data_IF_532241198216
#
_entry.id   IF_532241198216
#
_cell.length_a   1.000
_cell.length_b   1.000
_cell.length_c   1.000
_cell.angle_alpha   90.00
_cell.angle_beta   90.00
_cell.angle_gamma   90.00
#
_symmetry.space_group_name_H-M   'P 1'
#
loop_
_entity.id
_entity.type
_entity.pdbx_description
1 polymer ?
#
# COMPACT_ATOMS: atom_id res chain seq x y z
N UNK A 1 9.27 0.90 -8.08
CA UNK A 1 9.95 -0.23 -8.87
C UNK A 1 8.62 -0.25 -10.16
N UNK A 2 7.75 -0.46 -9.61
CA UNK A 2 6.61 -1.51 -9.91
C UNK A 2 5.91 -0.49 -11.31
N UNK A 3 4.94 -1.45 -11.91
CA UNK A 3 4.69 -1.06 -13.68
C UNK A 3 3.34 -1.00 -13.39
N UNK A 4 2.72 -0.39 -13.64
CA UNK A 4 0.86 -1.19 -14.42
C UNK A 4 0.92 -2.18 -15.37
N UNK A 5 0.24 -3.02 -14.69
CA UNK A 5 0.10 -4.33 -15.30
C UNK A 5 -2.27 -4.73 -15.22
N UNK A 6 -2.05 -5.20 -16.18
CA UNK A 6 -3.85 -5.53 -16.79
C UNK A 6 -4.34 -5.49 -15.33
N UNK A 7 -3.52 -6.38 -14.62
CA UNK A 7 -4.76 -7.14 -13.37
C UNK A 7 -4.87 -5.72 -12.15
N UNK A 8 -4.17 -4.45 -12.53
CA UNK A 8 -4.45 -3.29 -11.80
C UNK A 8 -5.79 -2.71 -12.10
N UNK A 9 -6.30 -2.77 -13.51
CA UNK A 9 -7.09 -2.01 -13.96
C UNK A 9 -8.44 -1.76 -13.22
N UNK A 10 -8.67 -2.88 -12.79
CA UNK A 10 -10.19 -2.82 -11.81
C UNK A 10 -9.77 -2.24 -10.49
N UNK A 11 -8.90 -1.70 -10.07
CA UNK A 11 -8.87 -0.73 -8.32
C UNK A 11 -7.74 0.31 -8.63
N UNK A 12 -7.19 0.06 -9.51
CA UNK A 12 -5.75 1.49 -9.47
C UNK A 12 -6.42 2.45 -10.13
N UNK A 13 -6.80 3.89 -9.61
CA UNK A 13 -6.47 5.06 -10.33
C UNK A 13 -5.95 5.61 -11.59
N UNK A 14 -4.77 5.18 -11.26
CA UNK A 14 -3.66 4.92 -12.58
C UNK A 14 -3.85 4.09 -13.73
N UNK A 15 -4.54 2.80 -13.47
CA UNK A 15 -4.75 1.61 -14.41
C UNK A 15 -5.47 1.68 -15.02
N UNK A 16 -4.80 1.80 -16.64
CA UNK A 16 -5.98 1.56 -17.90
C UNK A 16 -5.11 1.06 -19.49
N UNK A 17 -5.80 0.87 -19.85
CA UNK A 17 -5.15 -0.49 -21.42
C UNK A 17 -3.96 0.88 -21.81
N UNK A 18 -3.91 2.34 -21.53
CA UNK A 18 -3.17 3.43 -22.28
C UNK A 18 -2.12 3.08 -21.34
N UNK A 19 -1.86 2.72 -20.42
CA UNK A 19 -1.27 3.21 -19.33
C UNK A 19 -0.19 2.16 -18.35
N UNK A 20 -0.92 0.33 -18.73
CA UNK A 20 -0.11 -0.71 -18.98
C UNK A 20 1.64 -0.62 -19.28
N UNK A 21 2.30 -0.94 -18.93
CA UNK A 21 3.92 -1.28 -18.83
C UNK A 21 4.53 0.08 -18.37
N UNK A 22 3.59 1.20 -18.08
CA UNK A 22 4.77 1.98 -17.53
C UNK A 22 5.03 2.42 -16.37
N UNK A 23 5.28 3.11 -15.33
CA UNK A 23 5.79 2.95 -14.45
C UNK A 23 5.12 3.56 -13.40
N UNK A 24 4.42 3.27 -12.61
CA UNK A 24 3.68 3.51 -11.45
C UNK A 24 3.66 5.19 -11.09
N UNK A 25 4.75 5.58 -10.46
CA UNK A 25 4.96 6.34 -9.69
C UNK A 25 5.18 7.39 -11.20
N UNK A 26 5.70 7.52 -11.82
CA UNK A 26 5.45 8.14 -13.05
C UNK A 26 3.80 8.62 -13.55
N UNK A 27 3.07 7.67 -13.64
CA UNK A 27 1.59 7.56 -14.07
C UNK A 27 0.93 8.48 -13.09
N UNK A 28 1.28 8.42 -11.86
CA UNK A 28 0.68 8.76 -10.78
C UNK A 28 1.09 10.39 -10.84
N UNK A 29 2.66 10.79 -10.75
CA UNK A 29 3.22 12.14 -11.05
C UNK A 29 2.40 12.96 -11.99
N UNK A 30 2.36 12.66 -13.06
CA UNK A 30 1.34 12.96 -14.16
C UNK A 30 -0.16 13.54 -13.78
N UNK A 31 -1.07 12.49 -13.38
CA UNK A 31 -2.03 12.59 -12.97
C UNK A 31 -1.83 13.44 -11.78
N UNK A 32 -1.22 13.83 -10.80
CA UNK A 32 -1.21 14.91 -9.86
C UNK A 32 -0.81 16.04 -10.50
N UNK A 33 -0.44 15.86 -11.45
CA UNK A 33 -0.19 17.43 -11.83
C UNK A 33 -1.27 18.28 -13.21
N UNK A 34 -1.62 17.06 -13.32
CA UNK A 34 -2.94 17.50 -14.23
C UNK A 34 -4.13 17.71 -13.23
N UNK A 35 -4.19 17.67 -11.89
CA UNK A 35 -5.37 17.82 -11.23
C UNK A 35 -4.85 19.29 -10.35
N UNK A 36 -3.44 19.04 -9.99
CA UNK A 36 -2.87 20.62 -9.62
C UNK A 36 -1.44 20.89 -10.20
N UNK A 37 -1.36 21.73 -11.48
CA UNK A 37 -0.31 22.06 -11.57
C UNK A 37 1.09 22.73 -10.93
N UNK A 38 0.39 23.12 -9.89
CA UNK A 38 1.58 24.03 -8.41
C UNK A 38 2.12 22.91 -7.76
N UNK A 39 1.91 21.76 -7.74
CA UNK A 39 1.95 20.21 -7.20
C UNK A 39 3.63 20.44 -7.22
N UNK A 40 4.86 20.36 -6.31
CA UNK A 40 5.67 19.64 -6.05
C UNK A 40 5.70 18.18 -6.05
N UNK A 41 6.15 17.15 -7.21
CA UNK A 41 6.16 16.21 -7.27
C UNK A 41 7.21 15.31 -7.47
N UNK A 42 8.20 14.96 -6.38
CA UNK A 42 9.28 13.80 -6.31
C UNK A 42 8.50 12.64 -6.33
N UNK A 43 9.33 11.51 -7.58
CA UNK A 43 8.76 10.54 -7.98
C UNK A 43 10.31 9.41 -7.66
N UNK A 44 10.05 8.67 -6.51
CA UNK A 44 11.31 7.59 -6.67
C UNK A 44 10.71 6.17 -7.54
N UNK A 45 11.63 5.76 -8.23
CA UNK A 45 11.44 4.64 -8.96
C UNK A 45 12.74 3.67 -8.50
N UNK A 46 12.45 3.20 -7.34
CA UNK A 46 13.11 2.04 -6.23
C UNK A 46 12.02 1.40 -5.66
N UNK A 47 12.43 0.00 -5.62
CA UNK A 47 12.23 -0.59 -4.37
C UNK A 47 12.87 -0.64 -2.58
N UNK A 48 11.78 0.54 -2.30
CA UNK A 48 11.94 0.29 -1.23
C UNK A 48 12.16 -0.49 0.00
N UNK A 49 14.02 -0.61 0.56
CA UNK A 49 14.39 -1.06 1.53
C UNK A 49 15.69 -0.81 2.28
N UNK A 50 16.17 -1.51 3.10
CA UNK A 50 16.97 -1.31 3.99
C UNK A 50 18.28 -0.57 3.28
N UNK A 51 18.13 -1.14 1.95
CA UNK A 51 19.94 -0.30 0.92
C UNK A 51 19.41 0.90 0.77
N UNK A 52 18.44 1.53 0.66
CA UNK A 52 18.00 2.50 0.11
C UNK A 52 17.42 3.61 1.02
N UNK A 53 16.81 3.21 2.77
CA UNK A 53 15.97 3.67 3.38
C UNK A 53 16.33 5.28 3.86
N UNK A 54 18.00 5.07 4.19
CA UNK A 54 18.60 6.03 4.18
C UNK A 54 18.33 7.23 3.33
N UNK A 55 18.21 7.52 2.29
CA UNK A 55 18.31 8.09 1.16
C UNK A 55 17.77 9.14 1.15
N UNK A 56 16.35 8.83 2.26
CA UNK A 56 14.68 10.10 2.41
C UNK A 56 15.24 11.18 3.95
N UNK A 57 15.01 11.79 3.16
CA UNK A 57 15.09 13.02 4.32
C UNK A 57 13.58 12.58 5.39
N UNK A 58 13.53 12.03 5.95
CA UNK A 58 12.38 11.93 7.19
C UNK A 58 12.02 13.19 7.67
N UNK A 59 13.18 13.87 8.26
CA UNK A 59 12.42 14.82 9.33
C UNK A 59 12.06 16.18 8.25
N UNK A 60 11.82 15.88 6.89
CA UNK A 60 11.38 17.18 6.59
C UNK A 60 9.33 16.64 6.12
N UNK A 61 9.58 15.66 6.15
CA UNK A 61 8.32 14.85 5.97
C UNK A 61 6.61 15.75 7.06
N UNK A 62 5.70 16.41 6.78
CA UNK A 62 4.82 16.38 7.94
C UNK A 62 4.09 15.21 8.22
N UNK A 63 3.70 14.27 6.89
CA UNK A 63 2.95 13.38 7.09
C UNK A 63 3.80 11.94 6.44
N UNK A 64 3.57 10.88 6.64
CA UNK A 64 3.97 9.51 5.73
C UNK A 64 2.72 8.83 5.56
N UNK A 65 2.63 8.26 4.50
CA UNK A 65 1.58 6.86 4.42
C UNK A 65 2.42 5.85 3.81
N UNK A 66 1.74 5.17 4.62
CA UNK A 66 2.52 3.50 3.89
C UNK A 66 1.48 2.57 3.50
N UNK A 67 1.82 2.29 2.22
CA UNK A 67 0.49 1.28 1.55
C UNK A 67 1.36 0.25 0.46
N UNK A 68 2.51 0.26 0.76
CA UNK A 68 3.45 -0.91 0.58
C UNK A 68 2.77 -2.13 1.22
N UNK A 69 3.00 -3.26 0.07
CA UNK A 69 2.43 -4.39 0.39
C UNK A 69 3.21 -5.27 0.80
N UNK A 70 5.00 -5.22 0.91
CA UNK A 70 5.68 -5.98 1.02
C UNK A 70 6.53 -5.32 2.72
N UNK A 71 6.11 -6.66 3.55
CA UNK A 71 6.38 -6.50 4.71
C UNK A 71 7.51 -5.97 5.59
N UNK A 72 8.53 -6.75 4.73
CA UNK A 72 9.71 -5.79 5.19
C UNK A 72 9.84 -4.43 4.98
N UNK A 73 9.75 -3.77 3.84
CA UNK A 73 9.35 -2.43 3.81
C UNK A 73 9.00 -1.50 4.92
N UNK A 74 7.26 -2.18 4.71
CA UNK A 74 6.65 -1.79 6.08
C UNK A 74 6.94 -1.42 7.27
N UNK A 75 7.91 -2.59 7.54
CA UNK A 75 8.74 -2.47 9.08
C UNK A 75 9.71 -1.29 8.88
N UNK A 76 10.49 -1.53 7.84
CA UNK A 76 12.11 -0.03 7.91
C UNK A 76 11.06 0.96 7.69
N UNK A 77 10.10 1.09 6.65
CA UNK A 77 8.72 2.51 7.22
C UNK A 77 8.49 3.32 8.40
N UNK A 78 8.22 2.34 9.12
CA UNK A 78 7.62 2.23 10.36
C UNK A 78 8.51 2.64 11.60
N UNK A 79 10.17 1.76 11.57
CA UNK A 79 11.48 2.06 11.91
C UNK A 79 11.98 3.35 11.68
N UNK A 80 12.01 4.02 10.58
CA UNK A 80 12.21 5.34 10.39
C UNK A 80 11.21 6.49 10.65
N UNK A 81 10.14 6.04 10.45
CA UNK A 81 9.07 7.34 10.85
C UNK A 81 9.15 7.45 12.42
N UNK A 82 9.23 6.07 13.56
CA UNK A 82 9.47 6.36 14.77
C UNK A 82 10.79 6.65 15.35
N UNK A 83 11.35 6.76 14.54
CA UNK A 83 13.25 7.50 14.68
C UNK A 83 13.31 8.58 14.48
N UNK A 84 11.90 9.11 13.62
CA UNK A 84 12.88 10.67 13.54
C UNK A 84 11.00 11.36 13.54
N UNK A 85 10.48 10.94 14.31
CA UNK A 85 9.33 11.33 14.70
C UNK A 85 8.20 11.72 14.15
N UNK A 86 8.13 10.99 12.71
CA UNK A 86 7.35 11.92 12.13
C UNK A 86 5.79 10.61 12.00
N UNK A 87 4.45 11.70 12.02
CA UNK A 87 3.29 10.80 11.74
C UNK A 87 3.58 9.29 10.61
N UNK A 88 2.79 8.51 10.96
CA UNK A 88 2.74 7.49 10.08
C UNK A 88 1.36 7.10 10.22
N UNK A 89 1.04 7.23 9.13
CA UNK A 89 -0.30 5.80 8.87
C UNK A 89 -0.31 5.04 7.88
N UNK A 90 -0.13 3.14 8.08
CA UNK A 90 0.09 2.07 7.62
C UNK A 90 -1.35 1.86 6.95
N UNK A 91 -1.61 1.06 5.93
CA UNK A 91 -2.78 0.54 5.16
C UNK A 91 -1.95 -0.91 5.49
N UNK A 92 -3.05 -1.60 6.34
CA UNK A 92 -3.13 -3.44 5.84
C UNK A 92 -3.62 -3.93 4.79
N UNK A 93 -3.78 -5.31 4.87
CA UNK A 93 -4.04 -6.13 3.85
C UNK A 93 -5.68 -5.56 3.76
N UNK A 94 -6.31 -5.40 2.45
CA UNK A 94 -7.24 -5.10 1.70
C UNK A 94 -7.40 -6.02 0.43
N UNK A 95 -6.89 -6.85 0.41
CA UNK A 95 -7.01 -8.03 -0.61
C UNK A 95 -7.74 -9.07 0.04
N UNK A 96 -8.66 -9.80 -1.04
CA UNK A 96 -9.56 -11.20 -0.40
C UNK A 96 -10.78 -10.57 0.30
N UNK A 97 -10.88 -9.24 0.12
CA UNK A 97 -12.27 -8.79 1.22
C UNK A 97 -12.95 -8.23 -0.01
N UNK A 98 -14.49 -7.78 0.66
CA UNK A 98 -15.83 -7.71 0.13
C UNK A 98 -16.48 -6.36 0.91
N UNK A 99 -16.07 -6.56 1.87
CA UNK A 99 -17.22 -5.40 2.85
C UNK A 99 -16.08 -4.03 3.04
N UNK A 100 -16.14 -2.71 2.37
CA UNK A 100 -15.68 -1.74 3.22
C UNK A 100 -16.23 -0.80 3.88
N UNK A 101 -17.32 -1.60 4.77
CA UNK A 101 -17.64 -1.39 6.04
C UNK A 101 -17.07 -1.45 6.95
N UNK A 102 -16.23 -2.70 7.03
CA UNK A 102 -15.46 -3.43 7.63
C UNK A 102 -14.08 -2.55 8.14
N UNK A 103 -13.83 -2.12 7.50
CA UNK A 103 -12.66 -0.69 7.66
C UNK A 103 -12.75 0.18 8.58
N UNK A 104 -11.49 -0.04 9.51
CA UNK A 104 -11.20 1.20 10.52
C UNK A 104 -10.03 1.48 10.94
N UNK A 105 -9.80 2.23 11.74
CA UNK A 105 -8.45 2.68 12.26
C UNK A 105 -8.20 2.66 13.49
N UNK A 106 -6.89 1.95 14.02
CA UNK A 106 -7.00 1.52 15.49
C UNK A 106 -5.12 1.72 15.51
N UNK A 107 -4.97 1.80 16.89
CA UNK A 107 -3.85 1.34 17.11
C UNK A 107 -2.91 -0.51 16.57
N UNK A 108 -2.26 -0.33 16.14
CA UNK A 108 -1.68 -1.66 15.62
C UNK A 108 -1.88 -3.02 16.72
N UNK A 109 -1.41 -2.67 18.10
CA UNK A 109 -2.01 -3.39 19.39
C UNK A 109 -3.55 -3.63 19.48
N UNK A 110 -4.33 -3.31 18.43
CA UNK A 110 -5.88 -3.12 19.11
C UNK A 110 -6.71 -4.08 17.61
N UNK A 111 -5.79 -4.31 16.66
CA UNK A 111 -6.40 -4.94 15.40
C UNK A 111 -6.76 -6.23 15.87
N UNK A 112 -7.62 -6.98 15.00
CA UNK A 112 -7.61 -8.15 15.52
C UNK A 112 -8.58 -8.59 13.33
N UNK A 113 -7.83 -10.46 13.43
CA UNK A 113 -8.48 -11.01 12.42
C UNK A 113 -7.26 -10.73 10.97
N UNK A 114 -7.01 -9.48 10.83
CA UNK A 114 -6.22 -9.23 9.99
C UNK A 114 -4.88 -9.92 9.69
N UNK A 115 -4.19 -11.06 9.00
CA UNK A 115 -3.46 -11.99 9.57
C UNK A 115 -2.02 -10.67 8.82
N UNK A 116 -2.04 -9.36 8.04
CA UNK A 116 -0.93 -8.59 8.23
C UNK A 116 -0.57 -7.74 9.01
N UNK A 117 -1.82 -7.45 9.92
CA UNK A 117 -1.57 -6.69 11.10
C UNK A 117 -1.08 -7.82 12.02
N UNK A 118 -1.54 -8.95 12.12
CA UNK A 118 -0.63 -9.82 13.28
C UNK A 118 0.69 -9.87 13.27
N UNK A 119 1.39 -10.07 11.33
CA UNK A 119 2.51 -10.04 11.32
C UNK A 119 3.19 -9.16 11.47
N UNK A 120 2.83 -8.00 11.22
CA UNK A 120 3.18 -6.35 11.76
C UNK A 120 3.19 -6.25 12.88
N UNK A 121 2.47 -6.21 14.15
CA UNK A 121 2.42 -5.97 15.25
C UNK A 121 3.70 -6.47 15.92
N UNK A 122 3.76 -8.21 15.97
CA UNK A 122 4.60 -9.22 16.38
C UNK A 122 6.07 -8.42 16.19
N UNK A 123 6.18 -8.09 14.64
CA UNK A 123 7.55 -7.95 14.34
C UNK A 123 7.79 -6.32 14.58
N UNK A 124 7.03 -5.35 14.80
CA UNK A 124 7.03 -3.83 15.79
C UNK A 124 7.12 -3.56 17.06
N UNK A 125 6.98 -5.10 17.35
CA UNK A 125 6.75 -5.31 19.11
C UNK A 125 8.60 -5.63 19.04
N UNK A 126 8.96 -6.50 18.26
CA UNK A 126 10.63 -7.12 18.78
C UNK A 126 11.50 -5.82 18.57
N UNK A 127 11.13 -4.96 17.72
CA UNK A 127 11.89 -3.53 17.73
C UNK A 127 11.64 -2.41 18.68
N UNK A 128 10.79 -2.49 19.73
CA UNK A 128 10.57 -1.54 20.72
C UNK A 128 9.13 -0.62 20.53
N UNK A 129 8.62 -0.87 18.96
CA UNK A 129 7.80 -0.01 17.98
C UNK A 129 6.26 -0.73 18.60
N UNK A 130 5.66 0.29 19.51
CA UNK A 130 4.21 -0.80 20.38
C UNK A 130 3.27 0.22 19.75
N UNK A 131 3.42 1.24 19.18
CA UNK A 131 2.12 1.93 18.35
C UNK A 131 1.92 2.20 16.88
N UNK A 132 1.45 1.93 15.70
CA UNK A 132 1.54 2.76 14.72
C UNK A 132 -0.12 2.63 14.70
N UNK A 133 0.01 3.98 14.05
CA UNK A 133 -1.77 3.93 13.53
C UNK A 133 -1.96 3.33 12.31
N UNK A 134 -2.68 2.26 11.98
CA UNK A 134 -3.45 1.61 10.75
C UNK A 134 -4.61 1.66 10.37
N UNK A 135 -5.22 1.94 9.19
CA UNK A 135 -6.61 1.43 8.89
C UNK A 135 -6.05 -0.32 8.37
N UNK A 136 -7.07 -0.82 8.73
CA UNK A 136 -7.28 -2.67 8.82
C UNK A 136 -9.11 -3.09 8.64
N UNK A 137 -9.16 -3.73 7.97
CA UNK A 137 -10.58 -4.57 8.15
C UNK A 137 -10.82 -5.85 8.76
N UNK A 138 -12.08 -5.35 9.44
CA UNK A 138 -12.06 -6.65 10.84
C UNK A 138 -12.76 -7.80 10.02
N UNK A 139 -13.12 -7.68 8.82
CA UNK A 139 -13.61 -8.70 7.97
C UNK A 139 -12.55 -9.99 7.13
N UNK A 140 -12.92 -11.22 7.88
CA UNK A 140 -11.79 -11.98 7.81
C UNK A 140 -11.53 -12.79 5.64
N UNK A 141 -11.04 -12.90 5.85
CA UNK A 141 -9.96 -12.78 4.15
C UNK A 141 -10.65 -14.03 3.48
N UNK A 142 -11.68 -13.85 2.39
CA UNK A 142 -12.01 -14.96 1.78
C UNK A 142 -11.30 -15.69 0.89
N UNK A 143 -11.43 -17.19 0.98
CA UNK A 143 -10.14 -17.99 -0.04
C UNK A 143 -10.78 -17.91 -1.64
N UNK A 144 -9.60 -16.95 -2.20
CA UNK A 144 -10.32 -17.16 -3.53
C UNK A 144 -10.63 -18.96 -4.18
N UNK A 145 -12.19 -18.72 -4.88
CA UNK A 145 -11.97 -19.93 -5.71
C UNK A 145 -11.13 -20.39 -6.84
N UNK A 146 -9.91 -20.92 -7.05
CA UNK A 146 -8.90 -21.60 -8.13
C UNK A 146 -10.47 -21.95 -9.25
N UNK A 147 -10.46 -20.51 -10.25
CA UNK A 147 -11.41 -20.83 -11.06
C UNK A 147 -10.44 -21.29 -12.40
N UNK A 148 -9.29 -21.74 -12.44
CA UNK A 148 -8.48 -22.48 -13.66
C UNK A 148 -7.94 -21.48 -14.83
N UNK A 149 -8.85 -20.43 -14.66
CA UNK A 149 -8.74 -19.45 -15.72
C UNK A 149 -8.18 -17.48 -15.11
N UNK A 150 -6.92 -18.02 -15.33
CA UNK A 150 -6.03 -17.02 -16.53
C UNK A 150 -5.78 -16.33 -15.43
N UNK A 151 -5.29 -16.66 -14.35
CA UNK A 151 -4.32 -15.75 -13.30
C UNK A 151 -2.45 -15.14 -14.21
N UNK A 152 -2.08 -14.35 -13.41
CA UNK A 152 -0.78 -13.87 -14.03
C UNK A 152 0.13 -15.66 -14.26
N UNK A 153 -0.36 -16.47 -13.52
CA UNK A 153 0.46 -18.12 -13.68
C UNK A 153 0.19 -18.68 -15.11
N UNK A 154 -0.61 -18.50 -16.40
CA UNK A 154 -0.91 -18.91 -17.41
C UNK A 154 -0.69 -18.04 -18.62
N UNK A 155 -0.65 -16.68 -18.18
CA UNK A 155 -0.33 -15.55 -19.52
C UNK A 155 -0.32 -13.77 -18.71
N UNK A 156 1.24 -14.24 -18.07
CA UNK A 156 1.28 -12.95 -17.75
C UNK A 156 1.85 -12.06 -19.34
N UNK A 157 0.94 -10.67 -18.87
CA UNK A 157 0.95 -9.94 -19.94
C UNK A 157 1.62 -8.52 -19.73
N UNK A 158 2.35 -8.61 -18.51
CA UNK A 158 3.55 -7.70 -17.93
C UNK A 158 4.48 -7.99 -18.74
N UNK A 159 5.39 -6.41 -18.82
CA UNK A 159 6.29 -6.64 -20.25
C UNK A 159 7.94 -7.18 -19.43
N UNK A 160 8.74 -8.21 -20.70
CA UNK A 160 9.67 -9.16 -20.15
C UNK A 160 10.81 -8.14 -19.50
N UNK A 161 11.60 -9.00 -18.31
CA UNK A 161 11.95 -8.85 -17.28
C UNK A 161 11.92 -7.72 -16.19
N UNK A 162 10.27 -7.78 -16.18
CA UNK A 162 9.89 -7.24 -14.79
C UNK A 162 10.91 -8.38 -13.48
N UNK A 163 11.59 -7.50 -12.16
CA UNK A 163 12.19 -8.15 -11.64
C UNK A 163 11.38 -8.83 -10.36
N UNK A 164 10.44 -8.83 -10.66
CA UNK A 164 8.86 -9.81 -10.11
C UNK A 164 7.93 -10.14 -10.58
N UNK A 165 8.06 -11.60 -10.69
CA UNK A 165 6.47 -12.00 -11.23
C UNK A 165 5.50 -12.62 -10.52
N UNK A 166 4.40 -12.43 -11.24
CA UNK A 166 3.06 -12.86 -10.13
C UNK A 166 3.93 -14.08 -10.21
N UNK A 167 4.17 -15.02 -10.66
CA UNK A 167 4.38 -16.86 -10.83
C UNK A 167 4.74 -17.16 -9.60
N UNK A 168 5.66 -16.30 -8.75
CA UNK A 168 6.45 -16.48 -7.19
C UNK A 168 5.69 -16.38 -6.44
N UNK A 169 4.40 -15.85 -5.84
CA UNK A 169 4.02 -15.79 -5.31
C UNK A 169 3.16 -16.90 -4.72
N UNK A 170 3.00 -16.88 -3.02
CA UNK A 170 1.97 -18.66 -2.85
C UNK A 170 0.78 -18.38 -3.43
N UNK A 171 0.22 -17.27 -3.05
CA UNK A 171 -0.99 -16.85 -3.36
C UNK A 171 -1.47 -16.01 -4.01
N UNK A 172 -1.98 -15.66 -5.36
CA UNK A 172 -2.23 -14.04 -5.64
C UNK A 172 -3.57 -13.81 -5.34
N UNK A 173 -3.70 -12.29 -3.88
CA UNK A 173 -4.92 -11.95 -3.57
C UNK A 173 -5.93 -11.33 -4.31
N UNK A 174 -7.03 -11.96 -4.29
CA UNK A 174 -8.50 -11.49 -5.10
C UNK A 174 -8.36 -9.95 -4.83
N UNK A 175 -8.48 -8.82 -5.39
CA UNK A 175 -8.60 -7.72 -5.17
C UNK A 175 -9.87 -7.08 -5.77
N UNK A 176 -11.11 -6.57 -5.28
CA UNK A 176 -12.21 -5.61 -5.95
C UNK A 176 -12.07 -4.44 -6.06
N UNK A 177 -12.65 -3.93 -6.73
CA UNK A 177 -12.73 -2.02 -7.36
C UNK A 177 -13.06 -1.42 -6.21
N UNK A 178 -13.80 -1.57 -5.07
CA UNK A 178 -14.61 -0.62 -4.10
C UNK A 178 -13.38 -1.07 -2.35
N UNK A 179 -12.71 -1.62 -2.31
CA UNK A 179 -12.65 -1.88 -0.99
C UNK A 179 -11.30 -1.32 -0.66
N UNK A 180 -9.67 -1.82 -1.39
CA UNK A 180 -8.73 -0.88 -1.42
C UNK A 180 -8.92 0.88 -2.31
N UNK A 181 -9.73 0.76 -2.99
CA UNK A 181 -10.16 2.53 -3.24
C UNK A 181 -11.17 2.71 -1.94
N UNK A 182 -11.52 2.65 -0.88
CA UNK A 182 -12.43 2.98 0.09
C UNK A 182 -11.57 3.31 0.80
N UNK A 183 -10.46 2.16 1.33
CA UNK A 183 -9.12 2.37 2.37
C UNK A 183 -8.25 3.59 1.71
N UNK A 184 -7.63 3.72 0.77
CA UNK A 184 -7.11 4.89 0.57
C UNK A 184 -7.82 6.24 0.50
N UNK A 185 -9.23 6.30 0.36
CA UNK A 185 -9.83 7.63 0.60
C UNK A 185 -9.95 7.96 2.03
N UNK A 186 -10.35 6.76 2.76
CA UNK A 186 -10.25 7.01 4.50
C UNK A 186 -9.09 7.29 4.44
N UNK A 187 -8.06 6.67 4.21
CA UNK A 187 -6.73 7.69 4.57
C UNK A 187 -6.30 8.70 4.63
N UNK A 188 -6.45 9.16 3.19
CA UNK A 188 -6.26 10.31 2.93
C UNK A 188 -7.21 11.23 3.48
N UNK A 189 -8.73 11.38 4.00
CA UNK A 189 -9.33 12.09 4.52
C UNK A 189 -8.50 12.18 6.59
N UNK A 190 -8.73 10.77 6.78
CA UNK A 190 -7.32 11.11 8.14
C UNK A 190 -6.11 11.57 8.05
N UNK A 191 -5.70 11.84 6.79
CA UNK A 191 -4.23 12.35 7.23
C UNK A 191 -4.83 13.95 7.17
N UNK A 192 -5.79 14.42 6.06
CA UNK A 192 -6.29 15.33 6.37
C UNK A 192 -6.79 16.10 7.40
N UNK A 193 -7.26 15.69 8.15
CA UNK A 193 -7.59 15.81 9.29
C UNK A 193 -6.66 15.75 10.51
N UNK A 194 -5.93 15.14 10.41
CA UNK A 194 -4.59 15.06 11.60
C UNK A 194 -3.93 16.25 11.62
N UNK A 195 -3.57 16.72 9.94
CA UNK A 195 -2.86 17.95 9.35
C UNK A 195 -3.50 19.04 9.62
N UNK A 196 -4.59 19.40 9.93
CA UNK A 196 -5.82 20.25 10.30
C UNK A 196 -5.61 20.76 11.51
N UNK A 197 -5.40 19.19 12.61
CA UNK A 197 -6.23 19.21 13.78
C UNK A 197 -7.29 18.87 14.12
N UNK A 198 -7.95 18.49 13.24
CA UNK A 198 -9.48 18.08 13.19
C UNK A 198 -9.65 16.57 13.43
N UNK A 199 -10.77 17.00 14.68
CA UNK A 199 -11.56 15.44 14.81
C UNK A 199 -12.09 14.59 14.13
#
# INVERSE_FOLDING_TARGET
DDKVCLTNINRQAIAFHSTIGRAKAEVMRERILDINPKADVAIHQCFYGKDNADQFEYPSFSYMVDCIDTVSSKIILAEKAHAFGVPLISSMGTGNKLDPLRLEFADIRDTSVCPLARVMRRELKKRGIERLLVLYSREEPIIPKDNGSGGCATGCVCPPGSARTCAKRRQIPGSVSFVPPAAGIMIAGRVIKDILGLQ
#
